data_IF_167922804675
#
_entry.id   IF_167922804675
#
_cell.length_a   1.000
_cell.length_b   1.000
_cell.length_c   1.000
_cell.angle_alpha   90.00
_cell.angle_beta   90.00
_cell.angle_gamma   90.00
#
_symmetry.space_group_name_H-M   'P 1'
#
loop_
_entity.id
_entity.type
_entity.pdbx_description
1 polymer ?
#
# COMPACT_ATOMS: atom_id res chain seq x y z
N UNK A 1 28.85 -11.94 5.28
CA UNK A 1 27.74 -12.43 5.29
C UNK A 1 27.64 -11.18 4.01
N UNK A 2 27.13 -11.71 2.66
CA UNK A 2 27.27 -10.57 1.37
C UNK A 2 25.76 -9.50 1.97
N UNK A 3 25.92 -8.31 1.81
CA UNK A 3 24.84 -6.98 1.64
C UNK A 3 24.05 -7.59 1.58
N UNK A 4 22.88 -7.29 1.49
CA UNK A 4 21.51 -7.25 0.79
C UNK A 4 21.97 -5.96 -0.11
N UNK A 5 22.08 -4.89 0.10
CA UNK A 5 22.58 -3.61 -1.07
C UNK A 5 23.16 -3.84 -2.42
N UNK A 6 24.56 -4.81 -1.78
CA UNK A 6 25.45 -5.32 -2.84
C UNK A 6 24.70 -6.64 -3.95
N UNK A 7 23.62 -7.34 -3.20
CA UNK A 7 22.72 -7.94 -3.76
C UNK A 7 22.18 -7.42 -5.09
N UNK A 8 21.99 -6.61 -4.46
CA UNK A 8 20.28 -5.38 -4.81
C UNK A 8 21.48 -4.98 -6.26
N UNK A 9 22.93 -4.34 -5.89
CA UNK A 9 23.34 -3.27 -7.06
C UNK A 9 23.62 -4.38 -8.23
N UNK A 10 24.29 -5.37 -8.09
CA UNK A 10 24.36 -6.84 -8.70
C UNK A 10 23.70 -7.06 -9.29
N UNK A 11 22.26 -7.37 -8.59
CA UNK A 11 20.94 -7.77 -9.77
C UNK A 11 20.25 -6.82 -10.52
N UNK A 12 20.79 -5.72 -10.96
CA UNK A 12 20.63 -4.40 -11.31
C UNK A 12 21.20 -4.37 -12.61
N UNK A 13 22.58 -5.09 -12.43
CA UNK A 13 23.26 -5.20 -13.61
C UNK A 13 23.26 -6.53 -14.31
N UNK A 14 23.36 -7.44 -13.88
CA UNK A 14 22.98 -8.62 -14.39
C UNK A 14 21.60 -9.11 -15.02
N UNK A 15 20.60 -8.54 -14.53
CA UNK A 15 19.22 -9.22 -14.54
C UNK A 15 18.23 -7.95 -15.14
N UNK A 16 18.02 -7.68 -16.15
CA UNK A 16 17.55 -6.85 -16.85
C UNK A 16 16.01 -6.91 -16.23
N UNK A 17 15.09 -8.14 -16.65
CA UNK A 17 14.03 -8.39 -15.53
C UNK A 17 13.42 -7.96 -14.46
N UNK A 18 14.91 -8.29 -13.49
CA UNK A 18 14.46 -7.97 -12.18
C UNK A 18 14.75 -5.96 -12.17
N UNK A 19 15.83 -5.27 -12.55
CA UNK A 19 16.06 -3.94 -12.72
C UNK A 19 14.79 -3.32 -13.55
N UNK A 20 14.14 -3.55 -14.59
CA UNK A 20 12.87 -2.90 -15.12
C UNK A 20 11.53 -2.92 -14.14
N UNK A 21 11.85 -3.93 -13.50
CA UNK A 21 10.42 -3.91 -12.15
C UNK A 21 10.93 -3.67 -10.56
N UNK A 22 12.22 -2.86 -10.53
CA UNK A 22 12.21 -2.77 -8.94
C UNK A 22 12.56 -1.27 -9.11
N UNK A 23 13.49 -0.97 -10.56
CA UNK A 23 14.17 0.48 -10.32
C UNK A 23 13.43 1.78 -10.01
N UNK A 24 11.82 1.54 -10.52
CA UNK A 24 10.71 2.79 -9.83
C UNK A 24 10.53 2.77 -8.49
N UNK A 25 10.81 2.06 -7.42
CA UNK A 25 10.62 1.88 -6.55
C UNK A 25 12.18 2.34 -5.40
N UNK A 26 12.64 1.70 -5.99
CA UNK A 26 14.42 1.90 -5.02
C UNK A 26 14.79 3.69 -5.11
N UNK A 27 14.88 4.31 -4.21
CA UNK A 27 15.44 5.65 -4.30
C UNK A 27 16.85 5.66 -3.75
N UNK A 28 17.99 6.37 -4.27
CA UNK A 28 19.55 6.80 -4.24
C UNK A 28 19.74 6.68 -2.67
N UNK A 29 18.41 7.41 -1.97
CA UNK A 29 18.42 7.69 -0.38
C UNK A 29 18.45 6.49 0.39
N UNK A 30 17.68 5.24 0.07
CA UNK A 30 17.43 3.77 0.59
C UNK A 30 18.87 3.11 0.84
N UNK A 31 20.32 3.59 0.17
CA UNK A 31 21.50 3.13 0.67
C UNK A 31 22.26 4.24 1.15
N UNK A 32 22.93 3.25 2.47
CA UNK A 32 23.48 4.05 2.82
C UNK A 32 25.21 4.33 2.80
N UNK A 33 25.55 3.56 1.77
CA UNK A 33 27.34 4.04 1.37
C UNK A 33 27.04 5.33 0.45
N UNK A 34 27.81 5.95 0.74
CA UNK A 34 27.93 6.88 -0.92
C UNK A 34 28.22 6.23 -2.03
N UNK A 35 29.12 5.54 -2.15
CA UNK A 35 29.68 4.49 -3.45
C UNK A 35 28.42 3.85 -3.71
N UNK A 36 27.64 3.11 -3.08
CA UNK A 36 26.64 2.01 -3.53
C UNK A 36 25.50 3.32 -4.17
N UNK A 37 25.31 4.55 -3.37
CA UNK A 37 24.47 5.58 -3.80
C UNK A 37 24.39 5.92 -5.45
N UNK A 38 25.93 6.24 -5.58
CA UNK A 38 26.62 6.73 -6.98
C UNK A 38 26.68 5.67 -8.10
N UNK A 39 26.76 4.58 -7.48
CA UNK A 39 26.65 3.01 -8.42
C UNK A 39 25.36 2.90 -8.85
N UNK A 40 24.04 3.39 -7.75
CA UNK A 40 22.49 3.25 -8.21
C UNK A 40 22.27 4.13 -9.48
N UNK A 41 22.70 5.93 -9.17
CA UNK A 41 22.45 6.82 -9.63
C UNK A 41 23.24 6.18 -10.95
N UNK A 42 24.25 5.74 -11.43
CA UNK A 42 24.73 5.58 -12.81
C UNK A 42 24.32 4.45 -13.82
N UNK A 43 23.48 3.49 -12.72
CA UNK A 43 23.19 2.66 -13.35
C UNK A 43 21.68 3.20 -13.79
N UNK A 44 20.82 3.87 -13.39
CA UNK A 44 19.56 4.22 -13.24
C UNK A 44 19.65 5.42 -14.36
N UNK A 45 20.88 5.85 -14.50
CA UNK A 45 20.90 7.40 -15.78
C UNK A 45 21.01 6.28 -16.60
N UNK A 46 22.11 5.29 -16.59
CA UNK A 46 22.35 4.53 -18.15
C UNK A 46 21.17 3.90 -18.55
N UNK A 47 20.28 3.10 -17.71
CA UNK A 47 19.15 2.28 -18.59
C UNK A 47 18.12 3.68 -19.16
N UNK A 48 17.91 4.85 -18.42
CA UNK A 48 16.88 5.89 -19.12
C UNK A 48 17.50 6.36 -20.55
N UNK A 49 18.88 6.48 -20.46
CA UNK A 49 19.63 6.93 -21.54
C UNK A 49 19.61 6.21 -22.74
N UNK A 50 19.57 4.66 -22.46
CA UNK A 50 19.83 3.81 -23.28
C UNK A 50 19.04 2.16 -23.92
N UNK A 51 18.40 2.17 -22.73
CA UNK A 51 16.98 1.44 -22.65
C UNK A 51 17.60 -0.06 -21.80
N UNK A 52 18.64 0.00 -21.90
CA UNK A 52 19.43 -1.25 -21.80
C UNK A 52 20.14 -1.69 -20.59
N UNK A 53 20.22 -2.80 -19.76
CA UNK A 53 21.06 -2.86 -19.04
C UNK A 53 22.75 -2.43 -18.92
N UNK A 54 23.28 -2.20 -17.76
CA UNK A 54 24.68 -1.25 -18.05
C UNK A 54 25.13 -2.71 -17.94
N UNK A 55 27.23 -2.93 -18.58
CA UNK A 55 27.79 -3.37 -18.59
C UNK A 55 28.75 -2.80 -16.82
N UNK A 56 29.71 -4.16 -16.35
CA UNK A 56 30.49 -3.50 -15.33
C UNK A 56 31.50 -2.35 -15.66
N UNK A 57 32.05 -3.22 -17.27
CA UNK A 57 33.24 -1.93 -18.08
C UNK A 57 32.17 -0.67 -18.31
N UNK A 58 30.92 -0.27 -18.62
CA UNK A 58 30.51 0.78 -19.41
C UNK A 58 30.40 1.55 -17.65
N UNK A 59 29.96 0.76 -16.60
CA UNK A 59 30.07 1.85 -15.62
C UNK A 59 30.92 2.43 -14.91
N UNK A 60 32.11 1.66 -15.18
CA UNK A 60 33.14 1.83 -14.36
C UNK A 60 33.68 3.50 -15.04
N UNK A 61 33.69 3.15 -16.45
CA UNK A 61 33.75 4.09 -17.84
C UNK A 61 33.29 5.62 -16.91
N UNK A 62 31.66 5.56 -16.89
CA UNK A 62 30.65 6.68 -16.57
C UNK A 62 31.21 7.10 -15.37
N UNK A 63 31.61 6.39 -14.07
CA UNK A 63 31.99 6.83 -12.86
C UNK A 63 33.40 7.36 -13.27
N UNK A 64 34.20 7.44 -14.12
CA UNK A 64 34.94 8.04 -14.05
C UNK A 64 35.35 9.55 -15.08
N UNK A 65 34.34 9.36 -15.58
CA UNK A 65 34.14 10.71 -15.84
C UNK A 65 33.03 11.51 -14.79
N UNK A 66 32.36 11.35 -14.11
CA UNK A 66 31.95 12.01 -13.03
C UNK A 66 32.98 12.83 -12.52
N UNK A 67 33.12 14.30 -12.26
CA UNK A 67 33.36 15.54 -11.77
C UNK A 67 33.57 15.73 -10.30
N UNK A 68 32.61 15.11 -9.78
CA UNK A 68 32.06 15.71 -8.35
C UNK A 68 32.40 14.28 -7.59
N UNK A 69 32.98 13.67 -7.97
CA UNK A 69 33.84 12.33 -6.92
C UNK A 69 35.28 12.67 -6.95
N UNK A 70 35.90 12.47 -5.98
CA UNK A 70 37.72 12.20 -5.57
C UNK A 70 38.49 10.78 -5.80
N UNK A 71 39.15 11.26 -5.98
CA UNK A 71 40.13 9.33 -6.45
C UNK A 71 39.81 8.88 -5.50
N UNK A 72 39.75 8.97 -4.10
CA UNK A 72 39.20 7.94 -3.24
C UNK A 72 38.07 7.10 -3.43
N UNK A 73 37.27 7.93 -3.52
CA UNK A 73 35.50 7.65 -3.74
C UNK A 73 35.52 6.34 -5.18
N UNK A 74 36.06 7.18 -5.83
CA UNK A 74 36.60 6.40 -7.40
C UNK A 74 37.09 5.00 -7.26
N UNK A 75 37.85 4.86 -6.56
CA UNK A 75 38.85 3.62 -6.09
C UNK A 75 37.84 2.80 -5.29
N UNK A 76 36.79 3.31 -4.07
CA UNK A 76 36.70 2.43 -3.44
C UNK A 76 34.95 1.89 -4.51
N UNK A 77 34.51 2.71 -5.39
CA UNK A 77 33.13 2.20 -5.89
C UNK A 77 33.97 1.55 -7.16
N UNK A 78 35.07 1.29 -7.72
CA UNK A 78 35.64 0.60 -8.44
C UNK A 78 35.56 -0.97 -8.05
N UNK A 79 36.43 -0.74 -6.68
CA UNK A 79 35.93 -1.94 -5.70
C UNK A 79 35.38 -3.02 -5.38
N UNK A 80 33.59 -2.13 -5.68
CA UNK A 80 32.68 -2.51 -5.13
C UNK A 80 31.98 -3.20 -7.05
N UNK A 81 32.53 -2.30 -7.87
CA UNK A 81 31.98 -2.85 -9.01
C UNK A 81 32.62 -3.87 -9.62
N UNK A 82 33.79 -4.26 -9.24
CA UNK A 82 35.10 -5.61 -10.05
C UNK A 82 34.09 -6.87 -8.76
N UNK A 83 33.78 -6.45 -8.00
CA UNK A 83 33.23 -7.62 -7.00
C UNK A 83 31.97 -7.76 -7.62
N UNK A 84 31.20 -7.00 -8.53
CA UNK A 84 29.50 -7.33 -8.93
C UNK A 84 30.14 -9.16 -9.54
N UNK A 85 29.31 -9.86 -9.91
CA UNK A 85 29.95 -11.05 -10.28
C UNK A 85 28.17 -11.41 -10.65
N UNK A 86 28.12 -12.17 -12.20
CA UNK A 86 26.91 -12.74 -12.38
C UNK A 86 26.66 -14.18 -11.66
N UNK A 87 25.72 -14.37 -10.47
CA UNK A 87 25.39 -15.15 -9.74
C UNK A 87 24.23 -15.12 -9.49
N UNK A 88 23.65 -16.00 -9.54
CA UNK A 88 22.11 -16.71 -9.92
C UNK A 88 21.58 -16.27 -8.79
N UNK A 89 20.29 -15.53 -8.31
CA UNK A 89 19.63 -15.76 -6.99
C UNK A 89 18.28 -16.11 -7.80
N UNK A 90 17.39 -16.99 -6.83
CA UNK A 90 15.99 -16.64 -6.55
C UNK A 90 15.15 -15.74 -7.17
N UNK A 91 14.31 -15.65 -8.32
CA UNK A 91 14.15 -14.50 -8.86
C UNK A 91 12.67 -13.87 -7.74
N UNK A 92 11.85 -14.60 -7.04
CA UNK A 92 10.91 -14.53 -6.38
C UNK A 92 11.05 -14.06 -5.33
N UNK A 93 12.66 -14.48 -4.33
CA UNK A 93 12.87 -14.24 -2.82
C UNK A 93 13.74 -13.14 -2.77
N UNK A 94 14.69 -12.90 -4.51
CA UNK A 94 15.05 -11.78 -4.76
C UNK A 94 14.00 -10.27 -4.80
N UNK A 95 12.80 -10.62 -5.45
CA UNK A 95 11.21 -9.50 -5.28
C UNK A 95 11.07 -9.37 -3.99
N UNK A 96 10.63 -10.10 -3.57
CA UNK A 96 10.26 -9.98 -2.29
C UNK A 96 11.37 -9.42 -0.86
N UNK A 97 12.61 -9.93 -1.12
CA UNK A 97 13.64 -9.25 0.03
C UNK A 97 13.90 -7.48 -0.01
N UNK A 98 13.96 -7.42 -1.86
CA UNK A 98 14.16 -6.00 -2.11
C UNK A 98 13.16 -4.99 -1.33
N UNK A 99 12.18 -6.00 -1.97
CA UNK A 99 11.04 -4.98 -1.44
C UNK A 99 10.48 -4.47 0.05
N UNK A 100 10.72 -5.75 1.17
CA UNK A 100 10.85 -5.11 2.29
C UNK A 100 12.33 -4.76 2.38
N UNK A 101 13.04 -4.60 2.12
CA UNK A 101 14.43 -3.63 2.25
C UNK A 101 14.17 -2.41 2.05
N UNK A 102 13.54 -1.80 0.97
CA UNK A 102 12.82 -0.96 0.10
C UNK A 102 11.68 -0.41 1.44
N UNK A 103 11.15 -0.86 2.01
CA UNK A 103 10.22 -0.44 2.99
C UNK A 103 10.70 -0.38 4.14
N UNK A 104 11.63 -1.09 4.79
CA UNK A 104 12.20 -0.82 6.05
C UNK A 104 13.28 0.39 5.66
N UNK A 105 13.89 1.10 4.53
CA UNK A 105 14.49 1.81 4.69
C UNK A 105 13.71 3.41 4.04
N UNK A 106 12.62 2.98 3.67
CA UNK A 106 11.52 4.31 3.81
C UNK A 106 11.04 4.82 4.65
N UNK A 107 10.50 3.48 5.81
CA UNK A 107 9.90 3.71 7.27
C UNK A 107 11.11 4.55 7.97
N UNK A 108 12.79 4.13 7.79
CA UNK A 108 13.62 4.98 8.54
C UNK A 108 14.03 6.29 8.18
N UNK A 109 13.80 6.47 6.77
CA UNK A 109 13.78 7.64 6.53
C UNK A 109 12.56 8.51 6.74
N UNK A 110 11.93 8.15 6.47
CA UNK A 110 10.49 8.71 6.97
C UNK A 110 10.85 9.31 8.69
N UNK A 111 11.04 8.31 9.56
CA UNK A 111 11.18 8.79 10.98
C UNK A 111 12.10 9.87 11.41
N UNK A 112 13.37 9.19 11.07
CA UNK A 112 14.67 10.49 10.99
C UNK A 112 13.71 11.93 10.01
N UNK A 113 13.27 11.95 9.40
CA UNK A 113 12.87 13.24 8.84
C UNK A 113 11.68 13.90 9.73
N UNK A 114 10.81 13.16 10.77
CA UNK A 114 9.70 13.34 11.05
C UNK A 114 10.08 13.53 12.52
N UNK A 115 11.42 12.89 13.38
CA UNK A 115 12.15 13.62 14.42
C UNK A 115 12.72 14.86 14.28
N UNK A 116 13.36 15.08 12.64
CA UNK A 116 13.98 16.44 12.55
C UNK A 116 12.89 17.73 12.50
N UNK A 117 11.52 17.31 12.06
CA UNK A 117 10.54 18.32 11.72
C UNK A 117 9.88 18.11 12.98
N UNK A 118 9.92 17.25 13.97
CA UNK A 118 9.72 17.44 15.64
C UNK A 118 10.27 18.14 16.40
N UNK A 119 11.63 18.42 16.00
CA UNK A 119 12.53 19.09 17.27
C UNK A 119 12.53 20.80 16.40
N UNK A 120 12.07 20.72 15.18
CA UNK A 120 11.79 22.25 15.08
C UNK A 120 12.96 22.38 14.08
N UNK A 121 13.64 21.42 13.37
CA UNK A 121 15.08 22.00 12.88
C UNK A 121 14.71 22.19 11.35
N UNK A 122 13.90 21.85 10.43
CA UNK A 122 12.69 22.13 9.43
C UNK A 122 12.48 23.19 9.05
N UNK A 123 12.58 24.23 8.41
CA UNK A 123 12.27 25.81 7.97
C UNK A 123 11.13 25.42 6.68
N UNK A 124 10.66 24.08 6.11
CA UNK A 124 10.03 24.09 4.91
C UNK A 124 8.39 23.34 5.56
N UNK A 125 8.85 22.26 6.54
CA UNK A 125 7.96 21.37 6.82
C UNK A 125 7.15 21.64 8.07
N UNK A 126 5.93 21.33 8.34
CA UNK A 126 5.20 21.61 9.32
C UNK A 126 4.69 20.37 10.17
N UNK A 127 4.80 19.93 11.38
CA UNK A 127 4.51 19.05 12.28
C UNK A 127 3.39 17.82 11.57
N UNK A 128 2.15 19.19 10.68
CA UNK A 128 0.98 18.71 10.09
C UNK A 128 1.37 17.73 9.39
N UNK A 129 2.70 17.43 8.62
CA UNK A 129 3.31 16.87 7.45
C UNK A 129 3.62 15.30 7.88
N UNK A 130 3.52 15.24 9.06
CA UNK A 130 4.37 13.56 9.60
C UNK A 130 3.32 12.62 9.55
N UNK A 131 2.19 13.09 9.63
CA UNK A 131 1.08 11.66 9.14
C UNK A 131 1.32 11.25 7.82
N UNK A 132 1.20 12.23 7.05
CA UNK A 132 1.56 11.72 5.30
C UNK A 132 2.62 11.26 5.44
N UNK A 133 4.22 11.70 5.57
CA UNK A 133 5.26 11.22 5.52
C UNK A 133 5.49 9.71 6.06
N UNK A 134 4.68 9.50 7.22
CA UNK A 134 4.83 8.04 7.67
C UNK A 134 3.97 6.86 6.73
N UNK A 135 2.63 7.85 6.45
CA UNK A 135 1.66 7.02 5.68
C UNK A 135 2.46 6.69 4.37
N UNK A 136 2.89 7.58 4.22
CA UNK A 136 3.42 7.20 2.20
C UNK A 136 4.66 6.37 2.27
N UNK A 137 5.74 6.14 3.37
CA UNK A 137 6.58 4.95 3.96
C UNK A 137 6.12 3.81 3.75
N UNK A 138 4.78 3.88 4.36
CA UNK A 138 3.89 2.56 4.43
C UNK A 138 3.72 1.73 3.65
N UNK A 139 3.13 3.34 2.77
CA UNK A 139 2.67 2.60 1.66
C UNK A 139 3.56 2.04 0.47
N UNK A 140 4.80 1.98 0.58
CA UNK A 140 5.90 1.44 -0.59
C UNK A 140 5.86 -0.21 -0.75
N UNK A 141 5.63 -0.51 -2.00
CA UNK A 141 5.08 -1.64 -2.33
C UNK A 141 5.29 -1.74 -3.78
N UNK A 142 6.08 -3.09 -4.19
CA UNK A 142 6.07 -3.80 -5.52
C UNK A 142 4.82 -4.05 -6.15
N UNK A 143 4.12 -4.14 -5.87
CA UNK A 143 2.87 -4.55 -6.47
C UNK A 143 2.26 -3.60 -7.15
N UNK A 144 2.26 -3.78 -8.47
CA UNK A 144 2.06 -2.91 -9.68
C UNK A 144 0.56 -3.01 -10.35
N UNK A 145 -0.30 -3.86 -9.65
CA UNK A 145 -1.88 -4.42 -9.73
C UNK A 145 -2.41 -3.03 -9.48
N UNK A 146 -1.73 -1.53 -9.62
CA UNK A 146 -2.86 -0.51 -9.90
C UNK A 146 -3.97 -1.04 -11.00
N UNK A 147 -4.86 -1.51 -11.19
CA UNK A 147 -5.86 -1.50 -12.20
C UNK A 147 -6.14 -3.02 -12.44
N UNK A 148 -7.18 -2.83 -13.50
CA UNK A 148 -6.97 -4.41 -13.34
C UNK A 148 -6.92 -4.25 -15.60
N UNK A 149 -5.93 -5.46 -15.85
CA UNK A 149 -5.74 -5.36 -17.45
C UNK A 149 -7.22 -5.47 -18.14
N UNK A 150 -7.38 -4.86 -18.83
CA UNK A 150 -8.79 -4.96 -19.07
C UNK A 150 -8.62 -6.72 -20.41
N UNK A 151 -7.29 -6.37 -21.25
CA UNK A 151 -7.08 -7.63 -22.40
C UNK A 151 -6.60 -8.86 -21.87
N UNK A 152 -5.47 -8.34 -20.99
CA UNK A 152 -4.91 -9.52 -20.01
C UNK A 152 -5.59 -10.16 -19.18
N UNK A 153 -6.58 -10.00 -18.67
CA UNK A 153 -7.08 -10.67 -17.32
C UNK A 153 -8.93 -11.14 -17.92
N UNK A 154 -8.78 -11.62 -19.17
CA UNK A 154 -10.07 -11.54 -19.39
C UNK A 154 -10.83 -12.88 -18.70
N UNK A 155 -9.77 -13.87 -18.03
CA UNK A 155 -10.36 -15.36 -17.64
C UNK A 155 -10.77 -14.80 -16.46
N UNK A 156 -10.04 -13.73 -15.36
CA UNK A 156 -10.36 -13.64 -14.29
C UNK A 156 -11.23 -13.01 -13.87
N UNK A 157 -11.96 -11.94 -15.37
CA UNK A 157 -13.57 -11.05 -15.39
C UNK A 157 -14.45 -12.25 -15.23
N UNK A 158 -14.34 -12.96 -16.66
CA UNK A 158 -15.72 -13.62 -17.04
C UNK A 158 -15.86 -14.69 -15.07
N UNK A 159 -15.11 -15.07 -14.69
CA UNK A 159 -14.95 -15.97 -13.18
C UNK A 159 -15.94 -14.67 -12.28
N UNK A 160 -14.92 -13.62 -12.42
CA UNK A 160 -15.99 -12.51 -11.78
C UNK A 160 -17.65 -12.44 -11.90
N UNK A 161 -17.40 -12.16 -13.07
CA UNK A 161 -19.31 -12.00 -13.67
C UNK A 161 -20.18 -13.20 -13.28
N UNK A 162 -19.74 -14.17 -13.20
CA UNK A 162 -20.50 -15.51 -13.06
C UNK A 162 -20.48 -15.91 -11.56
N UNK A 163 -19.64 -15.24 -10.63
CA UNK A 163 -19.16 -15.63 -9.68
C UNK A 163 -20.86 -15.11 -8.63
N UNK A 164 -20.96 -16.25 -7.68
CA UNK A 164 -22.16 -15.82 -6.93
C UNK A 164 -21.66 -14.79 -5.89
N UNK A 165 -21.80 -13.52 -5.42
CA UNK A 165 -21.22 -12.42 -4.93
C UNK A 165 -22.26 -12.95 -3.49
N UNK A 166 -21.66 -13.14 -1.95
CA UNK A 166 -22.50 -12.96 -1.17
C UNK A 166 -22.92 -12.07 -0.76
N UNK A 167 -24.07 -11.37 -0.66
CA UNK A 167 -24.62 -10.42 -0.45
C UNK A 167 -25.32 -10.20 1.35
N UNK A 168 -25.16 -8.99 1.34
CA UNK A 168 -25.74 -8.84 3.52
C UNK A 168 -27.33 -8.56 2.56
N UNK A 169 -28.29 -9.85 3.37
CA UNK A 169 -29.46 -9.33 3.26
C UNK A 169 -29.91 -8.36 4.37
N UNK A 170 -31.41 -7.53 3.41
CA UNK A 170 -32.10 -7.19 4.70
C UNK A 170 -33.19 -8.46 4.88
N UNK A 171 -34.04 -7.59 6.29
CA UNK A 171 -34.30 -8.24 7.16
C UNK A 171 -35.88 -7.67 6.28
N UNK A 172 -35.86 -6.91 5.32
CA UNK A 172 -37.16 -6.44 4.82
C UNK A 172 -37.25 -7.15 3.14
N UNK A 173 -38.37 -8.36 3.18
CA UNK A 173 -38.21 -8.74 1.62
C UNK A 173 -38.45 -7.96 0.43
N UNK A 174 -38.89 -7.61 0.38
CA UNK A 174 -39.38 -6.57 -0.41
C UNK A 174 -37.67 -5.63 -0.83
N UNK A 175 -37.03 -4.80 0.09
CA UNK A 175 -35.60 -4.61 -0.39
C UNK A 175 -34.64 -5.49 -1.03
N UNK A 176 -34.82 -6.99 -0.06
CA UNK A 176 -34.41 -8.21 -0.58
C UNK A 176 -34.71 -8.52 -2.49
N UNK A 177 -35.93 -8.56 -2.80
CA UNK A 177 -36.29 -8.76 -3.92
C UNK A 177 -36.05 -7.76 -5.20
N UNK A 178 -36.04 -5.84 -4.73
CA UNK A 178 -35.43 -4.67 -5.45
C UNK A 178 -33.66 -5.21 -5.94
N UNK A 179 -33.15 -5.42 -4.54
CA UNK A 179 -31.40 -5.34 -4.23
C UNK A 179 -31.41 -6.95 -5.19
N UNK A 180 -32.00 -7.74 -5.45
CA UNK A 180 -31.79 -9.44 -5.92
C UNK A 180 -30.93 -9.99 -5.43
N UNK A 181 -31.39 -9.86 -3.59
CA UNK A 181 -30.93 -10.70 -2.53
C UNK A 181 -30.44 -10.17 -1.49
N UNK A 182 -30.14 -8.65 -1.87
CA UNK A 182 -29.46 -7.47 -0.39
C UNK A 182 -28.51 -7.03 -0.96
N UNK A 183 -27.18 -5.98 -0.30
CA UNK A 183 -26.43 -5.48 -0.72
C UNK A 183 -25.13 -6.04 -1.50
N UNK A 184 -24.65 -6.09 -2.58
CA UNK A 184 -23.35 -6.35 -2.57
C UNK A 184 -22.12 -6.15 -1.91
N UNK A 185 -20.79 -6.56 -1.43
CA UNK A 185 -19.64 -6.46 -0.50
C UNK A 185 -19.13 -5.01 -1.36
N UNK A 186 -18.31 -4.55 -1.04
CA UNK A 186 -17.53 -3.46 -1.23
C UNK A 186 -18.12 -2.25 -1.95
N UNK A 187 -19.93 -2.04 -1.90
CA UNK A 187 -20.61 -1.24 -2.53
C UNK A 187 -20.73 0.63 -1.84
N UNK A 188 -20.71 1.20 -2.42
CA UNK A 188 -21.69 2.09 -2.07
C UNK A 188 -22.55 2.74 -1.90
N UNK A 189 -23.39 2.34 -1.60
CA UNK A 189 -24.88 2.17 -1.22
C UNK A 189 -25.62 3.78 -0.56
N UNK A 190 -26.61 4.67 -1.15
CA UNK A 190 -27.01 5.45 -0.56
C UNK A 190 -28.46 5.44 -0.01
N UNK A 191 -28.92 5.70 1.35
CA UNK A 191 -30.34 5.46 1.29
C UNK A 191 -30.92 7.02 1.25
N UNK A 192 -31.47 7.63 0.00
CA UNK A 192 -32.22 9.25 0.20
C UNK A 192 -33.42 9.18 0.65
N UNK A 193 -33.72 10.05 1.50
CA UNK A 193 -34.90 10.20 2.07
C UNK A 193 -35.22 12.10 2.61
N UNK A 194 -36.64 12.61 2.32
CA UNK A 194 -36.68 13.61 2.65
C UNK A 194 -36.34 13.70 4.62
N UNK A 195 -36.73 15.35 4.53
CA UNK A 195 -36.47 15.40 6.47
C UNK A 195 -37.61 14.78 7.17
N UNK A 196 -37.47 14.07 7.99
CA UNK A 196 -38.76 13.49 9.02
C UNK A 196 -39.37 12.72 8.56
N UNK A 197 -38.33 11.62 7.51
CA UNK A 197 -39.24 10.67 6.72
C UNK A 197 -38.73 9.08 7.87
N UNK A 198 -37.72 9.15 8.60
CA UNK A 198 -37.33 7.90 9.37
C UNK A 198 -36.16 7.31 8.65
N UNK A 199 -35.19 8.23 8.08
CA UNK A 199 -34.08 8.25 7.36
C UNK A 199 -32.88 7.51 8.38
N UNK A 200 -32.78 7.84 9.60
CA UNK A 200 -31.91 7.47 10.35
C UNK A 200 -32.79 6.38 11.23
N UNK A 201 -33.52 6.22 11.11
CA UNK A 201 -34.28 4.72 11.62
C UNK A 201 -34.30 3.53 10.72
N UNK A 202 -34.05 3.97 9.77
CA UNK A 202 -34.04 3.16 8.76
C UNK A 202 -32.57 2.48 8.93
N UNK A 203 -31.97 3.55 8.50
CA UNK A 203 -30.39 2.78 8.91
C UNK A 203 -29.66 2.37 10.33
N UNK A 204 -30.78 2.40 11.86
CA UNK A 204 -30.27 1.86 12.84
C UNK A 204 -30.93 0.45 12.69
N UNK A 205 -32.14 0.57 11.61
CA UNK A 205 -33.00 -1.16 11.51
C UNK A 205 -32.02 -1.87 10.87
N UNK A 206 -31.20 -1.27 9.67
CA UNK A 206 -30.56 -2.10 8.75
C UNK A 206 -29.25 -2.37 9.80
N UNK A 207 -28.76 -1.97 10.75
CA UNK A 207 -27.46 -2.01 11.73
C UNK A 207 -27.65 -3.55 12.56
N UNK A 208 -28.78 -3.10 12.90
CA UNK A 208 -29.77 -4.19 13.82
C UNK A 208 -29.95 -5.47 12.83
N UNK A 209 -30.17 -5.18 11.84
CA UNK A 209 -30.27 -6.54 10.85
C UNK A 209 -29.43 -7.27 10.70
N UNK A 210 -28.12 -6.67 10.38
CA UNK A 210 -26.47 -6.84 9.81
C UNK A 210 -26.08 -7.39 11.37
N UNK A 211 -26.05 -7.30 12.50
CA UNK A 211 -25.65 -7.42 13.73
C UNK A 211 -26.44 -8.93 14.13
N UNK A 212 -27.69 -8.76 13.43
CA UNK A 212 -28.22 -10.41 14.00
C UNK A 212 -28.12 -11.40 13.00
N UNK A 213 -27.30 -10.93 11.73
CA UNK A 213 -26.75 -12.52 10.92
C UNK A 213 -25.35 -12.58 11.60
N UNK A 214 -24.91 -11.91 12.53
CA UNK A 214 -23.76 -12.42 13.19
C UNK A 214 -22.20 -11.27 12.30
N UNK A 215 -23.26 -10.30 11.57
CA UNK A 215 -21.66 -9.76 11.08
C UNK A 215 -21.60 -8.22 12.06
N UNK A 216 -20.35 -7.57 10.98
CA UNK A 216 -19.56 -6.69 12.41
C UNK A 216 -20.13 -5.56 11.68
N UNK A 217 -20.42 -4.15 12.16
CA UNK A 217 -21.14 -3.10 11.89
C UNK A 217 -20.60 -1.37 12.59
N UNK A 218 -19.84 -1.12 11.36
CA UNK A 218 -19.35 0.33 11.92
C UNK A 218 -20.62 1.45 11.79
N UNK A 219 -20.59 2.28 12.44
CA UNK A 219 -22.34 2.88 12.41
C UNK A 219 -21.13 4.40 12.86
N UNK A 220 -21.40 5.49 11.52
CA UNK A 220 -20.85 6.78 12.29
C UNK A 220 -21.94 7.63 12.38
N UNK A 221 -21.94 8.58 13.03
CA UNK A 221 -23.24 9.21 12.97
C UNK A 221 -22.48 10.82 13.53
N UNK A 222 -22.94 12.21 12.67
CA UNK A 222 -22.61 13.32 12.76
C UNK A 222 -23.91 14.40 13.58
N UNK A 223 -25.10 13.64 13.70
CA UNK A 223 -26.13 14.36 13.67
C UNK A 223 -26.40 14.36 15.41
N UNK A 224 -26.57 12.91 15.78
CA UNK A 224 -27.15 12.16 17.16
C UNK A 224 -26.00 12.03 17.76
N UNK A 225 -26.33 12.09 18.70
CA UNK A 225 -25.35 11.05 20.44
C UNK A 225 -25.58 9.80 19.90
N UNK A 226 -24.08 8.99 20.04
CA UNK A 226 -23.99 7.69 20.07
C UNK A 226 -24.69 6.97 20.79
N UNK A 227 -25.64 7.43 21.95
CA UNK A 227 -26.28 6.19 23.26
C UNK A 227 -27.50 6.25 22.38
N UNK A 228 -28.05 7.36 21.66
CA UNK A 228 -28.91 7.46 21.11
C UNK A 228 -29.22 6.36 20.16
N UNK A 229 -28.52 6.17 19.29
CA UNK A 229 -28.32 5.69 17.83
C UNK A 229 -28.05 4.54 18.94
N UNK A 230 -27.16 3.69 19.55
CA UNK A 230 -27.23 2.34 20.31
C UNK A 230 -29.07 2.01 20.95
N UNK A 231 -29.15 3.01 21.59
CA UNK A 231 -30.43 2.58 22.28
C UNK A 231 -31.49 2.38 20.92
N UNK A 232 -31.55 2.92 19.70
CA UNK A 232 -32.56 2.29 18.61
C UNK A 232 -32.02 1.18 18.40
N UNK A 233 -30.74 0.45 18.45
CA UNK A 233 -30.17 -0.49 17.39
C UNK A 233 -30.76 -1.49 18.39
N UNK A 234 -30.42 -1.24 19.63
CA UNK A 234 -31.02 -2.20 21.11
C UNK A 234 -32.50 -2.21 21.21
N UNK A 235 -33.19 -1.75 20.93
CA UNK A 235 -34.61 -2.07 21.15
C UNK A 235 -34.91 -2.72 19.81
N UNK A 236 -34.46 -3.15 18.97
CA UNK A 236 -34.83 -3.25 17.40
C UNK A 236 -34.38 -4.83 17.53
N UNK A 237 -32.89 -5.13 18.19
CA UNK A 237 -32.84 -6.63 18.50
C UNK A 237 -33.04 -7.59 19.79
N UNK A 238 -33.11 -6.86 21.17
CA UNK A 238 -33.94 -7.26 22.27
C UNK A 238 -35.67 -7.65 21.96
N UNK A 239 -36.59 -7.03 21.12
CA UNK A 239 -37.50 -7.48 20.48
C UNK A 239 -37.72 -8.69 19.62
N UNK A 240 -36.27 -9.67 18.86
CA UNK A 240 -35.73 -10.74 17.90
C UNK A 240 -35.42 -11.72 18.77
N UNK A 241 -34.33 -11.37 19.95
CA UNK A 241 -33.23 -12.61 20.06
C UNK A 241 -33.84 -12.23 21.86
N UNK A 242 -34.64 -12.86 22.63
CA UNK A 242 -33.96 -13.72 24.24
C UNK A 242 -32.71 -14.32 24.32
N UNK A 243 -31.97 -14.66 23.34
CA UNK A 243 -30.87 -15.42 23.58
C UNK A 243 -29.50 -14.88 22.77
N UNK A 244 -28.78 -14.29 23.44
CA UNK A 244 -27.05 -14.20 23.01
C UNK A 244 -26.75 -14.00 22.06
N UNK A 245 -26.56 -12.43 21.53
CA UNK A 245 -26.06 -12.06 19.94
C UNK A 245 -24.62 -11.12 21.12
N UNK A 246 -23.48 -11.48 20.76
CA UNK A 246 -22.51 -10.61 20.97
C UNK A 246 -22.41 -9.32 20.53
N UNK A 247 -22.89 -8.54 20.27
CA UNK A 247 -23.02 -6.88 19.83
C UNK A 247 -21.17 -6.38 19.37
N UNK A 248 -20.63 -6.71 18.47
CA UNK A 248 -19.54 -5.48 18.91
C UNK A 248 -19.79 -4.70 17.91
N UNK A 249 -19.63 -3.29 18.27
CA UNK A 249 -20.25 -1.79 17.49
C UNK A 249 -19.30 -0.70 17.84
N UNK A 250 -18.51 -0.11 17.20
CA UNK A 250 -17.70 0.98 17.42
C UNK A 250 -18.41 1.95 16.93
N UNK A 251 -18.96 2.91 17.68
CA UNK A 251 -19.33 4.05 16.95
C UNK A 251 -18.26 5.67 16.96
N UNK A 252 -17.75 5.98 16.00
CA UNK A 252 -17.36 6.98 16.20
C UNK A 252 -18.02 8.47 16.27
N UNK A 253 -17.50 9.51 16.72
CA UNK A 253 -18.65 11.24 16.32
C UNK A 253 -17.29 11.78 15.72
#
# INVERSE_FOLDING_TARGET
>A
MERIETTILRNLVFNEDYSRKVIPFIQPSYFEQKAEKVIFEEIVQFIVKYGSAITVEALNIEIENRTDLNETEIKEIREINNSLNDSPADKQWLLDTTEKWCRDRAIYLALMESIHIADGNDDKKNRDAIPTILSDALAVSFDNNIGHDYLGNYEERYEFYHRQEDKIEFDLEYFNKITKGGLPNKTLNIALAGTGVGKSLFMCHLASSVLLQGRSVLYITLEMAEERIAERIDRKSTRLNSSHANISYAVFC
#
